data_IF_965028938732
#
_entry.id   IF_965028938732
#
_cell.length_a   1.000
_cell.length_b   1.000
_cell.length_c   1.000
_cell.angle_alpha   90.00
_cell.angle_beta   90.00
_cell.angle_gamma   90.00
#
_symmetry.space_group_name_H-M   'P 1'
#
loop_
_entity.id
_entity.type
_entity.pdbx_description
1 polymer ?
#
# COMPACT_ATOMS: atom_id res chain seq x y z
N UNK A 1 -54.02 -6.79 68.98
CA UNK A 1 -53.51 -5.30 69.02
C UNK A 1 -52.32 -4.86 69.43
N UNK A 2 -51.87 -3.93 69.06
CA UNK A 2 -50.35 -3.49 69.70
C UNK A 2 -49.12 -4.15 69.87
N UNK A 3 -48.29 -4.01 68.62
CA UNK A 3 -46.69 -3.48 68.74
C UNK A 3 -46.10 -3.51 67.69
N UNK A 4 -46.20 -2.15 67.04
CA UNK A 4 -44.41 -1.41 67.67
C UNK A 4 -42.92 -2.18 66.65
N UNK A 5 -42.58 -1.86 65.81
CA UNK A 5 -41.78 -1.66 65.00
C UNK A 5 -41.31 -0.63 63.61
N UNK A 6 -41.00 1.02 64.09
CA UNK A 6 -39.96 1.99 63.47
C UNK A 6 -38.65 1.44 64.24
N UNK A 7 -37.68 1.51 63.14
CA UNK A 7 -37.07 2.15 61.69
C UNK A 7 -36.20 1.72 62.05
N UNK A 8 -35.63 0.47 60.32
CA UNK A 8 -34.54 0.03 60.32
C UNK A 8 -34.32 0.40 58.28
N UNK A 9 -35.68 -0.04 57.68
CA UNK A 9 -36.03 0.00 56.19
C UNK A 9 -35.74 1.50 55.60
N UNK A 10 -36.08 2.58 56.31
CA UNK A 10 -35.56 3.81 55.70
C UNK A 10 -33.88 4.00 55.58
N UNK A 11 -33.12 3.16 56.18
CA UNK A 11 -31.47 3.88 56.50
C UNK A 11 -30.88 3.12 54.80
N UNK A 12 -31.39 1.87 54.62
CA UNK A 12 -31.11 0.85 54.00
C UNK A 12 -31.44 0.67 52.13
N UNK A 13 -32.60 1.66 51.85
CA UNK A 13 -33.02 1.97 50.92
C UNK A 13 -32.27 3.48 49.96
N UNK A 14 -32.00 4.53 50.96
CA UNK A 14 -30.70 5.33 50.70
C UNK A 14 -29.52 5.21 50.28
N UNK A 15 -28.94 3.92 50.65
CA UNK A 15 -27.51 3.10 50.44
C UNK A 15 -27.44 2.73 49.24
N UNK A 16 -28.46 1.79 48.89
CA UNK A 16 -28.60 1.06 47.76
C UNK A 16 -28.75 2.19 46.32
N UNK A 17 -29.48 3.32 46.77
CA UNK A 17 -29.34 4.57 45.38
C UNK A 17 -28.35 4.65 44.86
N UNK A 18 -27.67 5.20 46.01
CA UNK A 18 -25.79 6.07 45.87
C UNK A 18 -24.81 4.76 44.99
N UNK A 19 -25.08 3.41 45.32
CA UNK A 19 -24.02 2.74 45.05
C UNK A 19 -24.28 2.31 43.84
N UNK A 20 -25.88 1.81 43.21
CA UNK A 20 -26.30 2.08 41.57
C UNK A 20 -25.67 2.85 41.26
N UNK A 21 -26.55 4.49 41.18
CA UNK A 21 -25.55 5.78 40.59
C UNK A 21 -23.83 5.54 40.56
N UNK A 22 -23.15 5.51 41.52
CA UNK A 22 -22.13 5.45 41.41
C UNK A 22 -21.74 4.44 40.21
N UNK A 23 -22.25 3.52 40.04
CA UNK A 23 -22.03 2.06 39.44
C UNK A 23 -21.99 2.51 37.78
N UNK A 24 -23.71 3.27 37.95
CA UNK A 24 -24.06 3.61 36.44
C UNK A 24 -23.00 5.06 36.05
N UNK A 25 -22.87 5.36 36.41
CA UNK A 25 -21.44 6.80 36.00
C UNK A 25 -20.28 6.06 35.51
N UNK A 26 -20.42 4.81 36.46
CA UNK A 26 -18.58 4.29 36.00
C UNK A 26 -18.90 3.28 34.66
N UNK A 27 -19.66 2.95 34.45
CA UNK A 27 -20.30 2.23 33.35
C UNK A 27 -20.78 3.36 32.03
N UNK A 28 -21.14 4.41 32.12
CA UNK A 28 -21.32 5.24 30.89
C UNK A 28 -19.88 5.57 30.52
N UNK A 29 -18.65 5.08 31.17
CA UNK A 29 -17.30 6.13 30.98
C UNK A 29 -16.55 4.84 30.49
N UNK A 30 -16.79 3.39 30.46
CA UNK A 30 -16.24 2.11 30.17
C UNK A 30 -16.37 2.02 28.63
N UNK A 31 -17.40 2.42 27.80
CA UNK A 31 -17.82 2.27 26.36
C UNK A 31 -18.41 3.34 25.93
N UNK A 32 -17.42 3.96 24.87
CA UNK A 32 -17.35 4.45 23.88
C UNK A 32 -16.30 6.10 24.01
N UNK A 33 -14.93 5.67 23.89
CA UNK A 33 -14.49 6.57 23.15
C UNK A 33 -13.49 5.53 22.40
N UNK A 34 -13.97 5.42 21.33
CA UNK A 34 -13.43 4.52 19.85
C UNK A 34 -12.71 5.88 19.62
N UNK A 35 -11.42 5.76 19.34
CA UNK A 35 -10.41 6.99 18.81
C UNK A 35 -11.48 7.27 17.21
N UNK A 36 -12.11 8.29 17.64
CA UNK A 36 -13.17 8.97 16.45
C UNK A 36 -11.58 9.34 15.39
N UNK A 37 -12.30 8.84 13.87
CA UNK A 37 -11.26 9.44 13.10
C UNK A 37 -11.44 10.66 12.88
N UNK A 38 -11.56 11.75 13.44
CA UNK A 38 -11.42 12.95 13.30
C UNK A 38 -10.15 13.70 13.77
N UNK A 39 -8.90 13.19 13.54
CA UNK A 39 -7.98 13.98 13.41
C UNK A 39 -8.00 14.09 11.88
N UNK A 40 -8.21 15.45 11.06
CA UNK A 40 -7.81 15.79 10.20
C UNK A 40 -6.03 16.58 11.02
N UNK A 41 -5.15 15.04 11.04
CA UNK A 41 -3.67 14.79 11.15
C UNK A 41 -3.34 16.23 10.34
N UNK A 42 -2.64 17.08 11.38
CA UNK A 42 -2.15 18.41 10.87
C UNK A 42 -1.07 18.14 9.29
N UNK A 43 -1.31 17.85 8.35
CA UNK A 43 -0.72 17.39 7.44
C UNK A 43 0.26 19.04 7.18
N UNK A 44 1.46 18.11 7.90
CA UNK A 44 2.27 19.20 7.81
C UNK A 44 3.32 19.35 6.71
N UNK A 45 2.73 20.80 6.35
CA UNK A 45 3.03 21.55 5.28
C UNK A 45 4.24 20.66 4.59
N UNK A 46 4.35 20.09 3.04
CA UNK A 46 5.40 19.77 2.59
C UNK A 46 6.64 20.24 2.49
N UNK A 47 7.95 19.73 2.78
CA UNK A 47 9.18 20.51 2.43
C UNK A 47 9.17 21.43 1.38
N UNK A 48 8.66 21.14 0.34
CA UNK A 48 8.75 21.81 -0.88
C UNK A 48 7.14 22.62 -1.06
N UNK A 49 7.46 23.65 -2.13
CA UNK A 49 6.61 25.05 -2.25
C UNK A 49 5.68 24.44 -3.61
N UNK A 50 5.95 23.48 -3.68
CA UNK A 50 5.06 22.87 -5.44
C UNK A 50 5.96 21.65 -5.91
N UNK A 51 5.15 21.04 -6.75
CA UNK A 51 6.07 19.57 -7.04
C UNK A 51 7.17 19.74 -8.06
N UNK A 52 7.08 20.72 -8.97
CA UNK A 52 8.47 21.25 -9.47
C UNK A 52 9.79 21.16 -8.76
N UNK A 53 9.77 21.82 -7.71
CA UNK A 53 10.64 22.23 -6.42
C UNK A 53 11.15 20.99 -6.11
N UNK A 54 10.41 19.89 -5.51
CA UNK A 54 10.41 18.68 -5.26
C UNK A 54 11.51 18.04 -6.21
N UNK A 55 10.37 17.79 -7.47
CA UNK A 55 11.10 16.91 -8.33
C UNK A 55 12.58 17.28 -8.84
N UNK A 56 12.98 19.21 -9.00
CA UNK A 56 14.72 19.34 -9.09
C UNK A 56 15.14 18.93 -7.67
N UNK A 57 14.96 18.93 -6.44
CA UNK A 57 15.64 18.52 -5.32
C UNK A 57 15.92 16.77 -5.42
N UNK A 58 15.06 16.03 -5.65
CA UNK A 58 15.21 14.71 -6.19
C UNK A 58 15.90 14.20 -7.14
N UNK A 59 16.09 15.00 -8.25
CA UNK A 59 16.71 14.81 -9.62
C UNK A 59 18.08 14.90 -9.50
N UNK A 60 18.44 16.42 -8.37
CA UNK A 60 19.86 16.88 -7.99
C UNK A 60 20.10 15.16 -7.37
N UNK A 61 19.16 15.13 -5.87
CA UNK A 61 20.10 13.50 -5.15
C UNK A 61 20.70 12.15 -6.29
N UNK A 62 19.99 11.62 -7.42
CA UNK A 62 19.93 11.02 -8.02
C UNK A 62 21.10 11.24 -9.33
N UNK A 63 21.51 12.98 -9.30
CA UNK A 63 22.73 13.07 -10.34
C UNK A 63 21.89 13.03 -11.42
N UNK A 64 20.64 13.68 -12.01
CA UNK A 64 20.16 14.10 -13.05
C UNK A 64 19.97 15.11 -13.48
N UNK A 65 19.47 16.00 -15.12
CA UNK A 65 19.10 17.07 -15.09
C UNK A 65 17.44 17.18 -14.56
N UNK A 66 17.50 18.04 -13.69
CA UNK A 66 16.11 18.02 -13.10
C UNK A 66 15.28 19.36 -13.95
N UNK A 67 16.16 20.28 -14.67
CA UNK A 67 15.70 21.06 -15.27
C UNK A 67 14.68 20.35 -16.96
N UNK A 68 15.61 19.27 -17.21
CA UNK A 68 15.19 18.23 -18.58
C UNK A 68 13.83 17.42 -18.04
N UNK A 69 14.00 17.09 -16.96
CA UNK A 69 13.18 16.16 -15.95
C UNK A 69 11.36 16.87 -15.65
N UNK A 70 11.68 18.06 -15.40
CA UNK A 70 10.70 18.73 -15.41
C UNK A 70 9.74 19.26 -16.89
N UNK A 71 10.81 19.72 -17.94
CA UNK A 71 10.14 19.83 -18.93
C UNK A 71 9.70 18.73 -19.69
N UNK A 72 10.44 17.17 -19.49
CA UNK A 72 9.25 15.92 -19.86
C UNK A 72 8.53 15.63 -19.50
N UNK A 73 8.21 15.76 -17.83
CA UNK A 73 6.96 15.37 -16.98
C UNK A 73 6.00 17.04 -17.74
N UNK A 74 6.44 18.00 -17.94
CA UNK A 74 4.90 18.77 -18.40
C UNK A 74 5.16 18.94 -19.82
N UNK A 75 5.26 18.24 -20.43
CA UNK A 75 5.29 18.05 -22.25
C UNK A 75 3.56 16.71 -22.29
N UNK A 76 3.78 15.96 -20.89
CA UNK A 76 2.93 14.96 -21.28
C UNK A 76 3.46 13.61 -21.62
N UNK A 77 4.58 13.61 -22.09
CA UNK A 77 4.88 12.64 -23.40
C UNK A 77 5.37 11.08 -22.62
N UNK A 78 5.32 11.14 -21.71
CA UNK A 78 5.22 9.94 -21.07
C UNK A 78 3.95 9.66 -20.67
N UNK A 79 2.93 10.36 -20.34
CA UNK A 79 1.25 10.01 -20.14
C UNK A 79 0.79 8.39 -20.98
N UNK A 80 1.69 8.56 -22.04
CA UNK A 80 0.75 7.09 -23.17
C UNK A 80 1.17 5.92 -22.39
N UNK A 81 2.70 5.96 -22.08
CA UNK A 81 3.29 4.96 -21.51
C UNK A 81 2.72 4.51 -19.97
N UNK A 82 2.13 5.30 -19.22
CA UNK A 82 1.43 5.25 -17.65
C UNK A 82 0.15 4.84 -17.95
N UNK A 83 -0.14 5.55 -18.77
CA UNK A 83 -2.45 5.41 -19.26
C UNK A 83 -2.11 4.00 -19.78
N UNK A 84 -1.26 3.49 -20.53
CA UNK A 84 -1.10 1.57 -20.85
C UNK A 84 -1.26 0.85 -20.18
N UNK A 85 -0.16 0.97 -19.03
CA UNK A 85 0.13 0.29 -17.57
C UNK A 85 -1.16 0.60 -17.21
N UNK A 86 -1.82 1.27 -16.78
CA UNK A 86 -3.09 1.84 -15.66
C UNK A 86 -3.93 0.69 -16.71
N UNK A 87 -4.42 1.03 -18.01
CA UNK A 87 -5.27 0.13 -18.69
C UNK A 87 -4.79 -1.08 -18.79
N UNK A 88 -3.83 -2.06 -18.83
CA UNK A 88 -4.06 -3.39 -19.04
C UNK A 88 -3.65 -3.91 -17.55
N UNK A 89 -3.48 -2.89 -16.17
CA UNK A 89 -3.75 -3.40 -14.49
C UNK A 89 -5.47 -3.30 -14.61
N UNK A 90 -6.40 -2.43 -14.96
CA UNK A 90 -7.77 -2.59 -15.14
C UNK A 90 -8.23 -4.01 -15.79
N UNK A 91 -7.67 -4.11 -17.07
CA UNK A 91 -8.27 -5.10 -17.74
C UNK A 91 -8.06 -6.86 -17.23
N UNK A 92 -6.50 -7.03 -16.13
CA UNK A 92 -6.16 -8.26 -15.24
C UNK A 92 -7.25 -7.81 -14.11
N UNK A 93 -7.67 -7.07 -13.85
CA UNK A 93 -8.97 -6.38 -12.32
C UNK A 93 -7.70 -6.46 -11.67
N UNK A 94 -7.07 -5.02 -11.53
CA UNK A 94 -6.32 -4.93 -10.84
C UNK A 94 -7.10 -3.69 -10.23
N UNK A 95 -7.53 -3.02 -9.24
CA UNK A 95 -8.70 -2.21 -8.73
C UNK A 95 -7.71 -1.41 -7.81
N UNK A 96 -6.50 -1.15 -7.39
CA UNK A 96 -6.01 -0.80 -6.39
C UNK A 96 -4.59 -1.26 -6.26
N UNK A 97 -3.59 -0.25 -5.60
CA UNK A 97 -2.45 -0.46 -5.44
C UNK A 97 -2.21 -0.04 -4.03
N UNK A 98 -1.07 -1.50 -3.59
CA UNK A 98 0.02 -1.52 -4.62
C UNK A 98 -0.54 -3.01 -4.96
N UNK A 99 -0.41 -3.84 -6.11
CA UNK A 99 -1.02 -5.17 -6.62
C UNK A 99 0.34 -5.41 -7.34
N UNK A 100 0.20 -6.94 -7.01
CA UNK A 100 1.21 -8.13 -7.55
C UNK A 100 1.00 -8.88 -8.11
N UNK A 101 1.67 -9.50 -9.51
CA UNK A 101 1.64 -10.96 -10.00
C UNK A 101 3.11 -11.82 -9.97
N UNK A 102 2.72 -12.48 -8.66
CA UNK A 102 4.06 -13.91 -8.51
C UNK A 102 3.53 -14.67 -9.54
N UNK A 103 4.50 -14.92 -10.69
CA UNK A 103 4.51 -15.72 -11.86
C UNK A 103 2.76 -15.69 -12.42
N UNK A 104 2.13 -14.41 -12.29
CA UNK A 104 0.58 -13.90 -12.79
C UNK A 104 -0.38 -14.73 -11.67
N UNK A 105 -0.09 -14.91 -10.50
CA UNK A 105 -0.77 -15.27 -9.49
C UNK A 105 -0.88 -13.73 -8.68
N UNK A 106 -2.15 -13.31 -8.26
CA UNK A 106 -2.31 -11.99 -7.87
C UNK A 106 -2.64 -12.13 -6.39
N UNK A 107 -1.70 -11.31 -6.31
CA UNK A 107 -1.60 -10.46 -4.21
C UNK A 107 -1.87 -9.09 -4.05
N UNK A 108 -2.93 -8.48 -3.88
CA UNK A 108 -3.51 -7.14 -4.19
C UNK A 108 -3.22 -6.47 -2.49
N UNK A 109 -2.37 -5.57 -2.62
CA UNK A 109 -2.22 -4.81 -0.88
C UNK A 109 -0.57 -5.22 -0.76
N UNK A 110 -0.30 -4.12 0.40
CA UNK A 110 0.76 -3.94 1.34
C UNK A 110 0.60 -5.43 2.15
N UNK A 111 0.82 -6.95 1.79
CA UNK A 111 1.30 -8.03 2.49
C UNK A 111 2.55 -7.85 2.97
N UNK A 112 2.77 -8.74 4.17
CA UNK A 112 3.88 -9.01 4.76
C UNK A 112 4.63 -9.90 4.21
N UNK A 113 6.36 -9.87 4.40
CA UNK A 113 6.94 -10.71 3.84
C UNK A 113 6.46 -11.85 3.38
N UNK A 114 6.19 -12.60 5.04
CA UNK A 114 6.35 -14.00 4.63
C UNK A 114 4.99 -14.76 3.83
N UNK A 115 4.09 -13.57 3.25
CA UNK A 115 2.96 -13.91 1.92
C UNK A 115 3.81 -14.16 0.57
N UNK A 116 4.28 -12.85 0.88
CA UNK A 116 5.42 -13.40 -0.83
C UNK A 116 6.52 -14.61 -0.82
N UNK A 117 7.48 -14.88 0.64
CA UNK A 117 7.80 -15.77 0.53
C UNK A 117 7.24 -17.08 0.22
N UNK A 118 6.08 -17.18 0.46
CA UNK A 118 5.06 -18.90 0.33
C UNK A 118 5.01 -18.77 -1.11
N UNK A 119 4.72 -17.65 -1.55
CA UNK A 119 4.16 -17.90 -3.23
C UNK A 119 5.36 -18.38 -3.93
N UNK A 120 6.61 -17.19 -3.54
CA UNK A 120 7.51 -17.23 -4.41
C UNK A 120 8.64 -18.83 -4.24
N UNK A 121 8.70 -19.56 -2.96
CA UNK A 121 9.55 -20.65 -2.80
C UNK A 121 8.51 -21.64 -2.99
N UNK A 122 7.04 -21.75 -3.15
CA UNK A 122 6.24 -22.63 -3.85
C UNK A 122 6.49 -22.60 -5.38
N UNK A 123 6.75 -21.18 -6.48
CA UNK A 123 7.37 -21.61 -7.13
C UNK A 123 8.33 -21.92 -8.08
N UNK A 124 9.40 -21.57 -7.34
CA UNK A 124 10.69 -21.56 -7.27
C UNK A 124 11.39 -23.13 -7.21
N UNK A 125 10.21 -24.26 -6.34
CA UNK A 125 10.11 -25.41 -5.75
C UNK A 125 9.01 -26.45 -7.17
N UNK A 126 8.77 -25.69 -7.71
CA UNK A 126 7.81 -26.15 -9.01
C UNK A 126 6.79 -26.44 -8.52
N UNK A 127 6.05 -26.36 -7.63
CA UNK A 127 4.92 -26.53 -6.71
C UNK A 127 3.79 -25.55 -6.71
N UNK A 128 4.13 -24.62 -7.25
CA UNK A 128 2.96 -23.72 -7.68
C UNK A 128 1.79 -24.27 -7.42
N UNK A 129 0.25 -23.66 -6.50
CA UNK A 129 -1.02 -24.15 -6.72
C UNK A 129 -1.87 -23.75 -6.97
N UNK A 130 -2.85 -23.99 -8.01
CA UNK A 130 -4.08 -22.96 -7.93
C UNK A 130 -4.93 -23.23 -7.47
N UNK A 131 -4.86 -24.05 -6.29
CA UNK A 131 -5.87 -24.53 -5.50
C UNK A 131 -5.58 -23.36 -4.29
N UNK A 132 -6.34 -22.38 -3.71
CA UNK A 132 -6.16 -21.28 -2.99
C UNK A 132 -6.22 -22.09 -1.44
N UNK A 133 -6.56 -23.66 -1.31
CA UNK A 133 -6.67 -23.98 0.11
C UNK A 133 -5.46 -24.59 0.25
N UNK A 134 -4.30 -24.48 -0.65
CA UNK A 134 -3.10 -25.65 -0.08
C UNK A 134 -2.02 -24.19 -0.06
N UNK A 135 -2.68 -22.87 0.45
CA UNK A 135 -1.41 -21.87 0.97
C UNK A 135 -1.68 -21.74 2.31
N UNK A 136 -1.06 -20.83 3.07
CA UNK A 136 -1.28 -20.33 4.45
C UNK A 136 -2.94 -19.83 4.86
N UNK A 137 -2.90 -19.86 6.12
CA UNK A 137 -4.46 -19.05 6.28
C UNK A 137 -5.18 -18.00 5.89
N UNK A 138 -3.84 -17.33 5.86
CA UNK A 138 -3.73 -15.88 5.90
C UNK A 138 -4.08 -15.21 4.12
N UNK A 139 -3.32 -15.88 3.15
CA UNK A 139 -3.51 -16.48 2.36
C UNK A 139 -5.25 -16.72 1.65
N UNK A 140 -5.36 -17.69 1.95
CA UNK A 140 -6.64 -18.04 2.46
C UNK A 140 -7.73 -17.22 2.42
N UNK A 141 -7.59 -16.65 3.84
CA UNK A 141 -8.59 -15.38 3.96
C UNK A 141 -8.68 -14.04 3.09
N UNK A 142 -7.10 -14.19 1.78
CA UNK A 142 -7.19 -12.72 1.21
C UNK A 142 -7.96 -13.31 0.10
N UNK A 143 -7.99 -14.69 -0.13
CA UNK A 143 -8.97 -15.14 -1.18
C UNK A 143 -10.40 -14.93 -1.28
N UNK A 144 -10.74 -14.88 -0.25
CA UNK A 144 -11.65 -15.36 0.47
C UNK A 144 -12.62 -13.97 1.04
N UNK A 145 -11.85 -12.80 0.63
CA UNK A 145 -12.05 -11.44 1.08
C UNK A 145 -13.47 -10.50 0.31
N UNK A 146 -14.67 -10.64 1.12
CA UNK A 146 -15.55 -10.49 0.44
C UNK A 146 -15.83 -8.44 0.10
N UNK A 147 -14.41 -7.72 -0.17
CA UNK A 147 -14.55 -6.80 -0.69
C UNK A 147 -13.63 -6.74 -1.87
N UNK A 148 -13.49 -7.88 -2.28
CA UNK A 148 -12.52 -8.14 -3.18
C UNK A 148 -11.31 -8.70 -2.70
N UNK A 149 -10.78 -10.16 -3.91
CA UNK A 149 -10.00 -10.99 -3.47
C UNK A 149 -8.56 -10.40 -3.72
N UNK A 150 -7.89 -9.92 -2.52
CA UNK A 150 -6.30 -9.64 -2.42
C UNK A 150 -5.92 -10.96 -2.75
N UNK A 151 -6.15 -12.19 -2.96
CA UNK A 151 -5.21 -12.99 -3.72
C UNK A 151 -6.02 -13.91 -4.25
N UNK A 152 -5.37 -14.43 -5.66
CA UNK A 152 -5.95 -15.58 -6.76
C UNK A 152 -4.89 -15.93 -7.34
N UNK A 153 -5.14 -17.46 -6.67
CA UNK A 153 -3.56 -18.59 -7.16
C UNK A 153 -3.72 -18.90 -8.48
N UNK A 154 -4.91 -18.23 -9.46
CA UNK A 154 -4.81 -18.88 -10.80
C UNK A 154 -4.08 -17.76 -11.79
N UNK A 155 -3.00 -18.32 -12.28
CA UNK A 155 -2.01 -17.33 -12.84
C UNK A 155 -2.87 -16.95 -14.11
N UNK A 156 -2.64 -15.66 -13.94
CA UNK A 156 -2.84 -14.50 -15.96
C UNK A 156 -1.28 -14.11 -15.78
N UNK A 157 -1.66 -13.91 -17.64
CA UNK A 157 -0.41 -14.07 -18.47
C UNK A 157 -0.53 -12.32 -18.22
N UNK A 158 0.96 -11.53 -17.96
CA UNK A 158 1.08 -10.22 -17.65
C UNK A 158 1.77 -9.90 -18.53
N UNK A 159 1.89 -8.55 -19.42
CA UNK A 159 2.47 -7.88 -20.31
C UNK A 159 4.15 -7.49 -19.47
N UNK A 160 4.98 -7.92 -19.59
CA UNK A 160 6.53 -7.29 -19.01
C UNK A 160 7.00 -6.40 -20.07
N UNK A 161 6.72 -6.11 -21.21
CA UNK A 161 7.21 -5.49 -21.94
C UNK A 161 8.60 -5.03 -22.19
N UNK A 162 8.59 -3.54 -22.56
CA UNK A 162 9.69 -2.87 -22.16
C UNK A 162 9.44 -1.86 -21.05
N UNK A 163 8.97 -2.29 -19.69
CA UNK A 163 9.02 -2.01 -18.36
C UNK A 163 10.13 -2.10 -17.71
N UNK A 164 10.67 -0.85 -17.05
CA UNK A 164 11.58 -1.18 -15.75
C UNK A 164 11.47 -2.12 -15.09
N UNK A 165 12.59 -2.93 -14.92
CA UNK A 165 12.81 -4.50 -14.18
C UNK A 165 14.18 -4.00 -13.71
N UNK A 166 14.24 -4.79 -12.63
CA UNK A 166 15.05 -4.83 -11.61
C UNK A 166 15.28 -6.53 -10.43
N UNK A 167 16.64 -6.61 -10.33
CA UNK A 167 16.49 -8.35 -10.13
C UNK A 167 17.53 -9.05 -10.95
N UNK A 168 17.45 -10.48 -10.70
CA UNK A 168 17.89 -11.04 -11.88
C UNK A 168 17.47 -11.26 -13.07
N UNK A 169 18.32 -10.60 -14.16
CA UNK A 169 17.68 -10.96 -15.96
C UNK A 169 17.54 -12.59 -15.60
N UNK A 170 16.48 -13.19 -16.29
CA UNK A 170 16.16 -14.37 -17.32
C UNK A 170 15.50 -15.21 -15.12
N UNK A 171 15.33 -15.18 -14.17
CA UNK A 171 14.69 -15.47 -13.20
C UNK A 171 14.01 -16.22 -12.98
N UNK A 172 13.33 -16.99 -12.15
CA UNK A 172 12.38 -18.35 -12.37
C UNK A 172 11.05 -17.50 -12.02
N UNK A 173 11.58 -16.32 -11.17
CA UNK A 173 10.12 -15.83 -10.55
C UNK A 173 10.11 -14.27 -11.31
N UNK A 174 9.35 -13.76 -11.88
CA UNK A 174 8.73 -12.68 -12.42
C UNK A 174 7.59 -12.06 -11.22
N UNK A 175 7.47 -10.91 -10.69
CA UNK A 175 7.00 -10.17 -9.93
C UNK A 175 6.47 -8.81 -10.40
N UNK A 176 5.27 -8.83 -11.03
CA UNK A 176 5.13 -7.66 -11.91
C UNK A 176 4.11 -6.87 -10.56
N UNK A 177 4.69 -5.58 -10.41
CA UNK A 177 3.96 -4.83 -9.15
C UNK A 177 3.31 -3.68 -9.79
N UNK A 178 1.76 -3.35 -9.57
CA UNK A 178 1.25 -2.22 -10.46
C UNK A 178 1.38 -1.25 -8.88
N UNK A 179 2.09 -0.05 -9.21
CA UNK A 179 1.76 0.60 -8.14
C UNK A 179 1.81 2.42 -8.22
N UNK A 180 1.41 2.96 -7.13
CA UNK A 180 1.48 4.34 -6.82
C UNK A 180 2.42 5.30 -6.40
N UNK A 181 3.41 5.87 -6.51
CA UNK A 181 4.36 6.75 -6.35
C UNK A 181 3.55 7.35 -4.88
N UNK A 182 2.70 7.90 -4.72
CA UNK A 182 1.67 8.72 -3.95
C UNK A 182 1.17 8.26 -2.94
N UNK A 183 0.97 6.75 -3.25
CA UNK A 183 0.08 6.03 -2.46
C UNK A 183 1.00 5.67 -1.16
N UNK A 184 0.15 5.68 -0.01
CA UNK A 184 0.74 5.17 1.47
C UNK A 184 0.68 3.92 1.64
N UNK A 185 0.29 2.51 0.79
CA UNK A 185 0.11 1.43 0.69
C UNK A 185 1.29 1.18 0.12
N UNK A 186 1.24 1.51 -1.24
CA UNK A 186 2.35 1.40 -1.69
C UNK A 186 4.26 1.81 -1.62
N UNK A 187 4.06 3.05 -0.07
CA UNK A 187 5.70 3.32 0.67
C UNK A 187 5.90 2.08 1.37
N UNK A 188 4.26 1.71 2.58
CA UNK A 188 4.58 0.69 3.00
C UNK A 188 4.99 -0.73 2.50
N UNK A 189 4.86 -1.03 0.95
CA UNK A 189 5.15 -2.32 0.39
C UNK A 189 6.91 -2.03 0.14
N UNK A 190 7.42 -0.88 -0.43
CA UNK A 190 8.52 -0.31 -0.85
C UNK A 190 9.48 -1.54 -0.35
N UNK A 191 9.64 -1.34 0.91
CA UNK A 191 10.64 -2.42 1.79
C UNK A 191 10.81 -3.79 1.83
N UNK A 192 9.48 -4.09 1.63
CA UNK A 192 9.35 -5.49 1.71
C UNK A 192 9.85 -6.38 -0.16
N UNK A 193 9.35 -5.32 -1.17
CA UNK A 193 9.93 -5.40 -2.11
C UNK A 193 11.74 -5.65 -2.36
N UNK A 194 12.10 -4.81 -1.43
CA UNK A 194 13.49 -4.02 -1.78
C UNK A 194 13.98 -5.80 -0.60
N UNK A 195 13.66 -6.15 0.29
CA UNK A 195 14.38 -7.15 1.17
C UNK A 195 13.95 -8.29 0.12
N UNK A 196 12.76 -8.62 -0.91
CA UNK A 196 12.94 -9.81 -1.66
C UNK A 196 13.59 -9.68 -2.69
N UNK A 197 13.90 -9.16 -3.16
CA UNK A 197 15.13 -8.75 -4.15
C UNK A 197 16.31 -8.78 -3.59
N UNK A 198 16.72 -8.71 -2.03
CA UNK A 198 18.01 -8.78 -1.90
C UNK A 198 18.14 -10.33 -1.21
N UNK A 199 17.21 -11.06 -0.94
CA UNK A 199 16.92 -12.62 0.04
C UNK A 199 16.90 -13.64 -1.43
N UNK A 200 16.03 -13.37 -2.12
CA UNK A 200 15.60 -13.94 -3.53
C UNK A 200 16.74 -13.74 -5.13
N UNK A 201 18.43 -13.03 -4.76
CA UNK A 201 19.45 -12.79 -5.42
C UNK A 201 19.69 -14.16 -6.57
N UNK A 202 19.34 -13.80 -7.47
CA UNK A 202 19.42 -15.03 -8.43
C UNK A 202 18.49 -15.36 -9.03
N UNK A 203 17.18 -15.53 -8.56
CA UNK A 203 15.91 -16.10 -8.62
C UNK A 203 14.64 -15.05 -8.65
N UNK A 204 14.43 -13.85 -8.77
CA UNK A 204 13.54 -12.91 -8.91
C UNK A 204 13.82 -11.43 -9.34
N UNK A 205 13.15 -11.79 -10.62
CA UNK A 205 13.21 -10.54 -11.45
C UNK A 205 11.88 -9.50 -10.81
N UNK A 206 12.02 -8.24 -10.54
CA UNK A 206 10.85 -7.38 -10.10
C UNK A 206 10.50 -6.43 -11.60
N UNK A 207 9.33 -5.97 -12.24
CA UNK A 207 9.11 -5.82 -13.21
C UNK A 207 7.99 -4.34 -12.77
N UNK A 208 8.00 -3.04 -12.68
CA UNK A 208 7.00 -2.14 -11.93
C UNK A 208 6.18 -1.45 -13.19
N UNK A 209 4.91 -1.55 -12.90
CA UNK A 209 3.88 -0.85 -13.58
C UNK A 209 3.25 -0.06 -12.89
N UNK A 210 2.77 1.82 -13.75
CA UNK A 210 2.29 2.74 -13.44
C UNK A 210 0.68 2.43 -12.82
N UNK A 211 0.06 2.36 -12.09
CA UNK A 211 -1.29 2.53 -11.50
C UNK A 211 -1.76 4.20 -10.59
N UNK A 212 -1.25 4.92 -11.26
CA UNK A 212 -1.50 5.95 -10.27
C UNK A 212 -3.34 6.16 -10.18
N UNK A 213 -3.38 6.36 -9.12
CA UNK A 213 -5.24 6.44 -8.60
C UNK A 213 -5.64 7.80 -8.38
N UNK A 214 -5.40 8.19 -9.84
CA UNK A 214 -5.47 10.41 -9.93
C UNK A 214 -6.99 10.55 -9.52
N UNK A 215 -8.41 9.93 -8.67
CA UNK A 215 -8.73 10.55 -8.23
C UNK A 215 -9.05 10.75 -7.17
N UNK A 216 -7.84 9.54 -6.46
CA UNK A 216 -7.64 10.61 -4.43
C UNK A 216 -5.86 10.89 -4.51
N UNK A 217 -4.84 10.76 -5.64
CA UNK A 217 -3.68 11.41 -5.41
C UNK A 217 -3.61 11.99 -6.75
N UNK A 218 -3.35 13.38 -5.99
CA UNK A 218 -3.11 14.34 -7.13
C UNK A 218 -1.94 14.57 -8.11
N UNK A 219 -0.57 14.00 -7.58
CA UNK A 219 0.39 14.31 -8.13
C UNK A 219 0.74 12.75 -8.76
N UNK A 220 -0.13 11.58 -8.54
CA UNK A 220 0.40 10.41 -8.76
C UNK A 220 0.64 10.12 -10.05
N UNK A 221 -0.26 10.73 -11.24
CA UNK A 221 0.26 10.69 -12.69
C UNK A 221 1.60 11.52 -12.76
N UNK A 222 2.26 12.62 -12.42
CA UNK A 222 3.28 13.22 -12.79
C UNK A 222 4.06 12.41 -11.77
N UNK A 223 4.04 11.98 -10.44
CA UNK A 223 5.53 10.84 -10.38
C UNK A 223 5.60 10.07 -11.06
N UNK A 224 4.73 9.02 -11.58
CA UNK A 224 4.53 7.97 -12.98
C UNK A 224 5.44 8.79 -13.78
N UNK A 225 4.94 9.47 -14.30
CA UNK A 225 5.94 10.18 -15.68
C UNK A 225 6.75 10.65 -14.96
N UNK A 226 7.41 11.53 -14.11
CA UNK A 226 8.99 11.54 -13.55
C UNK A 226 9.68 10.02 -13.71
N UNK A 227 9.04 9.20 -13.18
CA UNK A 227 10.19 7.87 -13.14
C UNK A 227 10.77 7.63 -14.53
N UNK A 228 9.62 7.25 -15.61
CA UNK A 228 9.82 7.25 -16.60
C UNK A 228 10.68 8.68 -17.69
N UNK A 229 10.56 9.78 -17.26
CA UNK A 229 11.17 10.76 -17.55
C UNK A 229 12.82 10.66 -16.87
N UNK A 230 13.01 9.92 -15.78
CA UNK A 230 14.65 9.66 -15.71
C UNK A 230 14.84 8.69 -16.08
N UNK A 231 13.66 7.46 -16.66
CA UNK A 231 14.47 6.40 -17.51
C UNK A 231 15.00 6.82 -18.49
N UNK A 232 14.62 8.10 -19.29
CA UNK A 232 15.18 8.71 -19.84
C UNK A 232 16.95 9.09 -20.40
N UNK A 233 16.65 9.66 -18.88
CA UNK A 233 18.35 9.88 -18.31
C UNK A 233 18.81 8.70 -17.78
N UNK A 234 18.45 7.37 -17.87
CA UNK A 234 19.24 6.34 -17.51
C UNK A 234 19.14 5.68 -15.82
N UNK A 235 18.19 6.55 -14.85
CA UNK A 235 17.89 6.58 -13.84
C UNK A 235 16.38 6.24 -13.12
N UNK A 236 15.76 5.15 -13.89
CA UNK A 236 14.84 4.58 -13.61
C UNK A 236 14.46 4.45 -12.32
N UNK A 237 15.06 3.99 -11.69
CA UNK A 237 14.96 3.25 -10.16
C UNK A 237 16.08 3.84 -8.86
N UNK A 238 16.81 4.53 -9.11
CA UNK A 238 17.27 5.31 -8.45
C UNK A 238 16.55 6.95 -7.91
N UNK A 239 15.41 7.05 -9.50
CA UNK A 239 14.57 8.07 -9.41
C UNK A 239 13.19 7.45 -8.25
N UNK A 240 12.90 6.44 -8.86
CA UNK A 240 11.80 5.10 -7.97
C UNK A 240 12.06 5.26 -6.46
N UNK A 241 13.33 4.71 -5.97
CA UNK A 241 13.57 4.50 -5.01
C UNK A 241 13.45 6.14 -4.03
N UNK A 242 13.78 7.07 -4.68
CA UNK A 242 13.75 8.53 -3.96
C UNK A 242 11.88 8.86 -4.02
N UNK A 243 11.15 8.65 -5.20
CA UNK A 243 10.40 8.80 -4.82
C UNK A 243 9.62 8.25 -3.21
N UNK A 244 9.78 6.81 -3.19
CA UNK A 244 9.07 5.81 -2.02
C UNK A 244 9.64 6.66 -0.93
N UNK A 245 11.13 6.42 -0.77
CA UNK A 245 11.93 7.04 0.13
C UNK A 245 11.74 8.63 0.95
N UNK A 246 10.79 9.60 0.12
CA UNK A 246 10.52 10.69 0.40
C UNK A 246 9.32 11.24 0.44
N UNK A 247 8.15 10.21 0.03
CA UNK A 247 6.87 10.27 -0.25
C UNK A 247 6.06 11.65 0.68
N UNK A 248 6.56 11.26 2.19
CA UNK A 248 6.14 12.26 2.92
C UNK A 248 6.56 13.96 2.74
N UNK A 249 7.73 14.31 2.10
CA UNK A 249 8.02 15.39 1.07
C UNK A 249 7.40 15.55 0.25
N UNK A 250 6.88 15.05 -0.18
CA UNK A 250 6.51 15.88 -1.93
C UNK A 250 4.93 15.25 -2.18
N UNK A 251 4.32 14.14 -1.03
CA UNK A 251 3.29 13.65 -1.39
C UNK A 251 1.91 14.99 -0.90
N UNK A 252 2.00 15.76 -0.20
CA UNK A 252 1.23 16.05 0.42
C UNK A 252 1.15 17.78 0.24
N UNK A 253 1.73 18.33 -1.05
CA UNK A 253 2.44 19.53 -1.37
C UNK A 253 0.57 20.12 -2.30
#
# INVERSE_FOLDING_TARGET
MKEKMFPVLVGVLIVMAFVMGAMWSKLQTLGEQAPQANQADQVKPGKYKNFDEAIKDLAKQVKIDGSKLVSCINSGEKKGIVDADTNEGGTLGVTGTPAFFINGKFLGGAFPLESFKEIIDKELAGKGSTNYKDYSKSLQEAYEDPRGKAFDPVPKKVNVGNTSTRGTAGAKVIIVEYSDFQCPYCERAYPTVQQILKEYEGNVLVAYKHLPLVSIHQYAQKAAEAAECAKDQGKFWEFHDKLFETQSDWANL
#
